data_IF_169634167550
#
_entry.id   IF_169634167550
#
_cell.length_a   1.000
_cell.length_b   1.000
_cell.length_c   1.000
_cell.angle_alpha   90.00
_cell.angle_beta   90.00
_cell.angle_gamma   90.00
#
_symmetry.space_group_name_H-M   'P 1'
#
loop_
_entity.id
_entity.type
_entity.pdbx_description
1 polymer ?
#
# COMPACT_ATOMS: atom_id res chain seq x y z
N UNK A 1 -35.35 -1.23 -29.88
CA UNK A 1 -34.86 -2.07 -29.01
C UNK A 1 -33.10 -1.91 -29.00
N UNK A 2 -33.03 -1.93 -30.62
CA UNK A 2 -31.54 -2.23 -31.02
C UNK A 2 -30.62 -0.81 -30.56
N UNK A 3 -31.35 0.39 -30.70
CA UNK A 3 -31.02 1.69 -30.50
C UNK A 3 -30.51 1.66 -28.79
N UNK A 4 -31.55 1.18 -27.99
CA UNK A 4 -31.26 1.29 -26.45
C UNK A 4 -29.70 0.15 -25.95
N UNK A 5 -29.38 -0.58 -26.67
CA UNK A 5 -28.22 -1.78 -26.21
C UNK A 5 -27.22 -0.93 -26.69
N UNK A 6 -27.68 -0.24 -28.23
CA UNK A 6 -25.72 0.48 -28.50
C UNK A 6 -25.60 2.01 -27.68
N UNK A 7 -26.59 2.41 -27.25
CA UNK A 7 -26.57 3.45 -26.52
C UNK A 7 -25.81 2.87 -25.13
N UNK A 8 -25.97 1.73 -24.50
CA UNK A 8 -25.70 0.97 -23.53
C UNK A 8 -24.25 0.83 -23.46
N UNK A 9 -23.99 0.14 -24.54
CA UNK A 9 -22.45 -0.28 -24.99
C UNK A 9 -21.52 0.86 -25.67
N UNK A 10 -21.99 2.07 -26.14
CA UNK A 10 -21.38 3.33 -26.20
C UNK A 10 -20.95 3.83 -24.81
N UNK A 11 -21.83 3.94 -23.49
CA UNK A 11 -21.95 4.48 -22.98
C UNK A 11 -20.71 3.72 -21.64
N UNK A 12 -20.55 2.80 -21.80
CA UNK A 12 -20.01 1.83 -20.96
C UNK A 12 -18.57 1.48 -21.84
N UNK A 13 -18.03 1.93 -23.11
CA UNK A 13 -16.83 2.05 -23.73
C UNK A 13 -16.33 3.51 -23.23
N UNK A 14 -17.15 4.55 -22.86
CA UNK A 14 -16.82 5.52 -23.15
C UNK A 14 -16.08 5.76 -21.33
N UNK A 15 -17.38 5.31 -20.46
CA UNK A 15 -16.85 5.16 -18.96
C UNK A 15 -15.60 4.24 -18.80
N UNK A 16 -15.29 3.04 -19.50
CA UNK A 16 -14.05 2.45 -19.60
C UNK A 16 -12.68 3.64 -20.22
N UNK A 17 -13.23 4.28 -21.29
CA UNK A 17 -11.82 5.01 -22.00
C UNK A 17 -11.72 5.92 -20.54
N UNK A 18 -12.75 6.53 -19.92
CA UNK A 18 -13.00 7.55 -19.48
C UNK A 18 -12.11 7.36 -18.44
N UNK A 19 -12.35 6.27 -17.27
CA UNK A 19 -11.22 5.36 -16.49
C UNK A 19 -9.82 4.92 -16.87
N UNK A 20 -9.64 5.13 -18.10
CA UNK A 20 -8.34 4.71 -18.15
C UNK A 20 -7.66 5.95 -18.83
N UNK A 21 -8.03 7.14 -18.38
CA UNK A 21 -7.43 8.36 -18.50
C UNK A 21 -7.52 8.78 -17.46
N UNK A 22 -7.44 8.31 -15.95
CA UNK A 22 -7.46 8.45 -14.65
C UNK A 22 -6.47 8.08 -14.41
N UNK A 23 -4.69 8.92 -13.82
CA UNK A 23 -4.09 8.32 -13.54
C UNK A 23 -3.97 7.80 -11.84
N UNK A 24 -3.72 6.65 -11.75
CA UNK A 24 -3.53 5.84 -10.17
C UNK A 24 -1.63 5.86 -10.46
N UNK A 25 -1.46 5.97 -8.92
CA UNK A 25 -0.37 5.68 -8.85
C UNK A 25 -0.04 4.53 -7.91
N UNK A 26 -0.56 4.08 -7.15
CA UNK A 26 -0.69 2.86 -6.38
C UNK A 26 -0.78 1.64 -6.69
N UNK A 27 0.03 0.41 -6.78
CA UNK A 27 -0.91 -0.88 -6.79
C UNK A 27 -2.60 -1.28 -6.56
N UNK A 28 -2.56 0.08 -5.25
CA UNK A 28 -4.03 -0.28 -4.40
C UNK A 28 -5.08 -0.04 -5.17
N UNK A 29 -4.82 1.52 -5.55
CA UNK A 29 -5.42 2.17 -6.43
C UNK A 29 -5.89 1.96 -7.82
N UNK A 30 -4.70 1.13 -8.41
CA UNK A 30 -5.13 0.51 -9.78
C UNK A 30 -6.18 -0.87 -9.47
N UNK A 31 -6.02 -1.87 -8.30
CA UNK A 31 -6.91 -2.72 -8.46
C UNK A 31 -8.51 -2.02 -8.01
N UNK A 32 -8.67 -1.15 -7.21
CA UNK A 32 -9.96 -0.11 -6.94
C UNK A 32 -10.53 -0.05 -8.67
N UNK A 33 -9.81 0.66 -9.35
CA UNK A 33 -10.05 1.17 -10.60
C UNK A 33 -10.47 -0.10 -11.75
N UNK A 34 -9.43 -0.89 -11.50
CA UNK A 34 -10.30 -2.42 -11.98
C UNK A 34 -11.39 -3.29 -11.05
N UNK A 35 -11.90 -2.62 -10.16
CA UNK A 35 -13.09 -2.93 -9.47
C UNK A 35 -13.96 -1.96 -9.23
N UNK A 36 -14.07 -1.03 -10.05
CA UNK A 36 -14.61 0.28 -9.77
C UNK A 36 -16.56 0.50 -9.56
N UNK A 37 -17.01 -1.11 -10.27
CA UNK A 37 -18.24 -1.51 -10.21
C UNK A 37 -19.06 -1.74 -8.85
N UNK A 38 -17.96 -2.33 -7.86
CA UNK A 38 -18.53 -2.51 -6.55
C UNK A 38 -18.41 -1.38 -5.68
N UNK A 39 -17.57 0.20 -6.52
CA UNK A 39 -17.36 1.04 -5.89
C UNK A 39 -18.81 1.83 -5.54
N UNK A 40 -19.00 1.92 -6.55
CA UNK A 40 -20.12 3.04 -7.24
C UNK A 40 -21.48 3.18 -6.77
N UNK A 41 -21.88 2.31 -5.88
CA UNK A 41 -23.12 1.80 -5.28
C UNK A 41 -23.34 2.46 -3.98
N UNK A 42 -23.04 3.61 -4.19
CA UNK A 42 -23.27 4.76 -3.06
C UNK A 42 -24.67 5.52 -3.55
N UNK A 43 -25.43 5.92 -2.48
CA UNK A 43 -26.84 6.67 -2.62
C UNK A 43 -26.47 8.15 -2.83
N UNK A 44 -27.06 8.92 -3.38
CA UNK A 44 -27.01 10.13 -3.83
C UNK A 44 -26.25 11.17 -2.78
N UNK A 45 -26.57 11.13 -1.29
CA UNK A 45 -26.13 11.57 -0.50
C UNK A 45 -24.59 11.28 -0.44
N UNK A 46 -23.91 10.01 -0.75
CA UNK A 46 -22.58 9.91 -0.82
C UNK A 46 -21.89 10.78 -2.30
N UNK A 47 -22.67 10.85 -2.93
CA UNK A 47 -22.14 11.39 -4.17
C UNK A 47 -21.87 12.96 -3.72
N UNK A 48 -23.21 13.95 -3.34
CA UNK A 48 -22.51 15.14 -2.69
C UNK A 48 -21.15 15.33 -1.59
N UNK A 49 -20.85 14.47 -0.64
CA UNK A 49 -19.95 13.99 0.25
C UNK A 49 -18.72 14.09 -0.42
N UNK A 50 -18.76 12.68 -1.74
CA UNK A 50 -17.55 12.93 -2.43
C UNK A 50 -17.11 14.09 -3.34
N UNK A 51 -18.24 14.89 -4.01
CA UNK A 51 -17.68 15.73 -4.49
C UNK A 51 -17.36 17.68 -3.59
N UNK A 52 -17.75 17.17 -2.61
CA UNK A 52 -17.13 18.32 -1.58
C UNK A 52 -15.49 18.11 -0.85
N UNK A 53 -15.21 16.25 -1.13
CA UNK A 53 -13.91 16.22 -0.50
C UNK A 53 -13.47 16.26 -1.92
N UNK A 54 -13.87 16.71 -3.13
CA UNK A 54 -12.76 16.25 -4.61
C UNK A 54 -12.74 17.75 -4.37
N UNK A 55 -13.46 18.58 -4.07
CA UNK A 55 -13.41 19.75 -4.17
C UNK A 55 -12.04 20.47 -3.21
N UNK A 56 -12.19 20.16 -2.34
CA UNK A 56 -11.21 20.17 -0.98
C UNK A 56 -9.76 20.53 -1.31
N UNK A 57 -9.73 19.06 -1.97
CA UNK A 57 -8.42 18.04 -2.61
C UNK A 57 -8.15 19.02 -4.08
N UNK A 58 -9.14 19.41 -4.96
CA UNK A 58 -8.64 20.40 -6.27
C UNK A 58 -7.81 21.81 -6.01
N UNK A 59 -8.82 22.17 -4.58
CA UNK A 59 -8.27 23.58 -4.02
C UNK A 59 -6.96 23.43 -3.74
N UNK A 60 -6.75 22.44 -2.96
CA UNK A 60 -5.72 22.28 -2.45
C UNK A 60 -4.41 22.32 -3.28
N UNK A 61 -4.32 20.84 -4.30
CA UNK A 61 -3.45 20.88 -4.95
C UNK A 61 -3.50 22.09 -6.08
N UNK A 62 -3.81 22.42 -6.53
CA UNK A 62 -4.10 24.12 -7.31
C UNK A 62 -3.25 25.27 -6.74
N UNK A 63 -2.97 25.14 -5.56
CA UNK A 63 -1.58 26.14 -4.46
C UNK A 63 -0.44 25.29 -4.03
N UNK A 64 -0.86 24.07 -3.76
CA UNK A 64 -0.08 23.06 -3.22
C UNK A 64 0.86 22.25 -3.86
N UNK A 65 1.56 22.53 -5.00
CA UNK A 65 2.35 21.52 -5.64
C UNK A 65 3.49 20.77 -4.79
N UNK A 66 4.28 21.20 -4.41
CA UNK A 66 5.06 20.13 -3.78
C UNK A 66 4.46 19.47 -3.37
N UNK A 67 3.56 19.50 -2.21
CA UNK A 67 2.53 18.41 -1.33
C UNK A 67 1.90 17.44 -1.95
N UNK A 68 1.70 17.64 -3.55
CA UNK A 68 0.66 17.20 -3.88
C UNK A 68 1.83 16.08 -4.27
N UNK A 69 3.16 16.79 -5.16
CA UNK A 69 4.22 15.48 -5.46
C UNK A 69 4.83 14.72 -4.62
N UNK A 70 4.78 15.41 -3.43
CA UNK A 70 5.02 14.30 -2.07
C UNK A 70 4.45 13.01 -1.88
N UNK A 71 3.11 13.57 -2.08
CA UNK A 71 2.26 12.27 -2.03
C UNK A 71 1.76 11.17 -3.23
N UNK A 72 1.92 12.13 -4.52
CA UNK A 72 2.33 10.88 -5.47
C UNK A 72 3.48 10.27 -5.74
N UNK A 73 4.66 10.19 -5.00
CA UNK A 73 6.27 10.11 -5.05
C UNK A 73 5.60 8.98 -3.84
N UNK A 74 5.00 9.24 -2.83
CA UNK A 74 4.87 8.09 -2.25
C UNK A 74 3.96 6.98 -2.95
N UNK A 75 2.80 7.72 -2.96
CA UNK A 75 2.25 6.61 -3.42
C UNK A 75 2.14 5.56 -4.34
N UNK A 76 3.91 6.38 -5.66
CA UNK A 76 4.37 4.71 -6.34
C UNK A 76 5.22 4.02 -5.93
N UNK A 77 5.79 4.66 -4.21
CA UNK A 77 6.13 3.53 -3.85
C UNK A 77 5.86 2.18 -3.19
N UNK A 78 4.65 2.60 -3.14
CA UNK A 78 3.34 1.14 -2.40
C UNK A 78 3.43 0.27 -3.32
N UNK A 79 3.57 -1.04 -2.89
CA UNK A 79 3.33 -2.53 -3.48
C UNK A 79 2.29 -3.19 -3.36
N UNK A 80 1.24 -3.86 -4.22
CA UNK A 80 0.44 -4.82 -3.86
C UNK A 80 1.43 -5.76 -2.62
N UNK A 81 1.35 -5.76 -1.56
CA UNK A 81 1.28 -6.97 -0.58
C UNK A 81 0.45 -7.30 0.41
N UNK A 82 -0.97 -6.98 0.11
CA UNK A 82 -1.75 -7.69 0.49
C UNK A 82 -2.30 -9.04 0.91
N UNK A 83 -1.91 -9.94 0.10
CA UNK A 83 -1.87 -11.53 0.04
C UNK A 83 -0.97 -11.55 1.00
N UNK A 84 0.07 -11.12 0.81
CA UNK A 84 1.55 -11.55 1.98
C UNK A 84 0.92 -11.34 3.28
N UNK A 85 0.50 -9.74 3.87
CA UNK A 85 -0.45 -10.15 4.97
C UNK A 85 -0.94 -10.84 5.50
N UNK A 86 -2.26 -11.18 4.74
CA UNK A 86 -3.43 -11.92 4.56
C UNK A 86 -2.48 -13.39 5.09
N UNK A 87 -1.62 -14.02 4.76
CA UNK A 87 -1.01 -15.21 4.61
C UNK A 87 -0.81 -14.61 5.92
N UNK A 88 -0.33 -14.42 6.86
CA UNK A 88 0.04 -14.22 8.48
C UNK A 88 -1.42 -14.98 8.94
N UNK A 89 -2.58 -14.51 8.59
CA UNK A 89 -3.62 -15.63 9.31
C UNK A 89 -4.09 -16.84 8.77
N UNK A 90 -3.40 -17.09 8.06
CA UNK A 90 -3.27 -18.89 7.24
C UNK A 90 -2.42 -19.42 8.03
N UNK A 91 -1.91 -19.19 8.80
CA UNK A 91 -0.42 -19.35 9.94
C UNK A 91 0.57 -19.83 8.93
N UNK A 92 0.90 -19.31 7.54
CA UNK A 92 1.84 -19.28 7.07
C UNK A 92 3.36 -18.01 7.36
N UNK A 93 4.34 -19.17 8.06
CA UNK A 93 5.38 -17.70 8.61
C UNK A 93 6.47 -17.42 7.10
N UNK A 94 6.34 -15.91 7.33
CA UNK A 94 6.93 -15.22 6.36
C UNK A 94 8.58 -15.26 7.28
N UNK A 95 9.50 -15.14 5.18
CA UNK A 95 10.75 -15.24 5.39
C UNK A 95 11.07 -13.77 5.39
N UNK A 96 12.44 -13.48 5.22
CA UNK A 96 13.27 -12.44 5.44
C UNK A 96 12.35 -11.73 4.38
N UNK A 97 12.32 -11.97 3.50
CA UNK A 97 12.11 -10.67 2.26
C UNK A 97 10.90 -10.62 2.27
N UNK A 98 9.81 -11.28 2.45
CA UNK A 98 8.51 -11.04 3.65
C UNK A 98 8.33 -10.02 4.36
N UNK A 99 9.27 -10.23 5.51
CA UNK A 99 9.31 -9.07 6.32
C UNK A 99 10.05 -7.40 6.01
N UNK A 100 11.02 -8.10 4.91
CA UNK A 100 11.79 -6.77 4.22
C UNK A 100 10.39 -6.04 3.88
N UNK A 101 9.47 -7.20 3.12
CA UNK A 101 8.61 -6.23 1.94
C UNK A 101 7.22 -5.26 3.20
N UNK A 102 6.87 -6.18 3.89
CA UNK A 102 6.09 -5.16 5.17
C UNK A 102 6.94 -4.00 5.61
N UNK A 103 8.33 -4.15 6.23
CA UNK A 103 8.90 -3.01 6.89
C UNK A 103 9.16 -1.95 6.36
N UNK A 104 8.94 -1.85 4.43
CA UNK A 104 9.43 -1.11 3.65
C UNK A 104 8.33 -0.36 3.15
N UNK A 105 6.61 -1.08 3.29
CA UNK A 105 4.95 -0.85 3.31
C UNK A 105 4.93 0.33 4.24
N UNK A 106 4.96 -0.15 5.41
CA UNK A 106 4.78 0.80 6.72
C UNK A 106 5.30 1.66 6.54
N UNK A 107 6.74 2.07 6.20
CA UNK A 107 7.70 3.30 5.89
C UNK A 107 7.06 4.15 4.93
N UNK A 108 6.83 3.74 3.77
CA UNK A 108 5.55 4.35 2.73
C UNK A 108 4.34 5.16 3.45
N UNK A 109 4.02 4.56 4.75
CA UNK A 109 2.25 4.55 4.99
C UNK A 109 2.91 5.53 5.51
N UNK A 110 3.86 5.54 6.83
CA UNK A 110 4.11 7.13 7.48
C UNK A 110 4.33 7.78 7.05
N UNK A 111 5.20 7.87 5.74
CA UNK A 111 5.13 8.97 5.37
C UNK A 111 4.10 9.82 4.61
N UNK A 112 3.28 8.56 4.07
CA UNK A 112 1.83 9.03 3.60
C UNK A 112 1.68 10.03 4.44
N UNK A 113 1.17 9.38 5.70
CA UNK A 113 0.05 9.37 7.01
C UNK A 113 0.95 11.02 7.50
N UNK A 114 1.92 11.21 7.62
CA UNK A 114 2.66 12.49 7.96
C UNK A 114 2.49 12.86 6.77
N UNK A 115 2.22 13.33 5.30
CA UNK A 115 1.76 13.98 4.53
C UNK A 115 0.29 14.90 4.88
N UNK A 116 -0.26 13.74 4.89
CA UNK A 116 -2.16 13.75 4.73
C UNK A 116 -2.16 14.78 6.13
N UNK A 117 -1.50 14.58 7.49
CA UNK A 117 -1.96 14.63 8.96
C UNK A 117 -1.55 16.29 8.68
N UNK A 118 -0.60 16.51 8.03
CA UNK A 118 0.10 18.45 7.77
C UNK A 118 -1.39 19.14 7.26
N UNK A 119 -1.76 18.49 6.68
CA UNK A 119 -3.41 18.82 5.98
C UNK A 119 -4.65 17.90 6.12
N UNK A 120 -4.77 18.04 7.49
CA UNK A 120 -6.08 17.19 7.88
C UNK A 120 -6.89 17.83 7.51
N UNK A 121 -7.56 18.57 7.40
CA UNK A 121 -8.37 19.38 6.72
C UNK A 121 -9.16 18.64 5.59
N UNK A 122 -8.04 18.91 4.64
CA UNK A 122 -8.51 18.17 3.50
C UNK A 122 -8.52 16.60 2.98
N UNK A 123 -8.13 16.18 3.95
CA UNK A 123 -7.69 14.86 3.80
C UNK A 123 -7.95 14.08 5.07
N UNK A 124 -9.18 14.37 5.79
CA UNK A 124 -9.19 13.90 7.02
C UNK A 124 -9.96 12.33 6.84
N UNK A 125 -11.03 12.03 5.68
CA UNK A 125 -11.05 10.84 5.51
C UNK A 125 -10.55 9.62 5.24
N UNK A 126 -8.83 10.11 5.18
CA UNK A 126 -7.77 9.57 4.58
C UNK A 126 -6.85 9.29 5.32
N UNK A 127 -6.60 9.42 6.72
CA UNK A 127 -5.63 9.91 7.69
C UNK A 127 -5.87 8.55 8.08
N UNK A 128 -4.76 7.28 7.89
CA UNK A 128 -4.47 6.18 8.25
C UNK A 128 -4.29 5.80 9.56
N UNK A 129 -4.63 4.79 10.15
CA UNK A 129 -4.45 3.64 11.39
C UNK A 129 -2.56 4.03 11.76
N UNK A 130 -2.09 4.47 12.70
CA UNK A 130 -0.86 4.42 13.43
C UNK A 130 -0.46 3.01 13.62
N UNK A 131 0.47 2.87 12.86
CA UNK A 131 1.30 1.09 13.04
C UNK A 131 2.74 1.17 13.20
N UNK A 132 2.81 2.42 14.47
CA UNK A 132 4.37 2.89 14.84
C UNK A 132 4.76 1.92 15.74
N UNK A 133 3.67 1.09 16.22
CA UNK A 133 3.81 -0.10 17.37
C UNK A 133 4.19 -1.03 16.18
N UNK A 134 3.53 -1.62 15.15
CA UNK A 134 4.45 -2.63 14.50
C UNK A 134 5.76 -2.33 13.57
N UNK A 135 5.78 -0.95 13.37
CA UNK A 135 6.84 -0.51 12.62
C UNK A 135 8.40 -1.09 13.33
N UNK A 136 7.67 -1.11 14.95
CA UNK A 136 9.37 -1.07 15.85
C UNK A 136 9.38 -2.03 16.26
N UNK A 137 8.55 -3.23 15.99
CA UNK A 137 8.96 -4.70 16.00
C UNK A 137 9.69 -4.95 14.96
N UNK A 138 9.94 -4.34 13.38
CA UNK A 138 10.62 -4.41 12.24
C UNK A 138 11.85 -3.83 12.42
N UNK A 139 11.71 -3.08 13.58
CA UNK A 139 13.24 -1.91 13.61
C UNK A 139 13.80 -2.11 14.98
N UNK A 140 13.93 -3.13 15.61
CA UNK A 140 14.00 -2.93 16.83
C UNK A 140 15.64 -2.21 17.33
N UNK A 141 16.64 -1.38 16.52
CA UNK A 141 17.60 -1.02 16.93
C UNK A 141 17.40 0.23 16.47
N UNK A 142 16.09 1.00 16.28
CA UNK A 142 15.55 2.50 15.63
C UNK A 142 16.67 3.10 14.55
N UNK A 143 16.72 2.15 13.73
CA UNK A 143 17.76 2.52 12.31
C UNK A 143 16.90 3.08 11.41
N UNK A 144 15.63 3.28 11.28
CA UNK A 144 14.40 3.75 10.00
C UNK A 144 14.98 3.95 9.13
N UNK A 145 16.00 2.41 8.42
CA UNK A 145 16.12 2.76 6.74
C UNK A 145 15.59 1.29 6.50
N UNK A 146 15.66 1.54 5.06
CA UNK A 146 14.50 0.64 4.35
C UNK A 146 15.73 -0.92 4.05
N UNK A 147 15.84 -1.80 5.00
CA UNK A 147 16.27 -2.93 5.14
C UNK A 147 15.75 -4.07 6.21
N UNK A 148 15.82 -5.22 6.03
CA UNK A 148 15.72 -6.18 7.30
C UNK A 148 16.36 -7.33 7.21
N UNK A 149 16.85 -7.91 7.96
CA UNK A 149 17.49 -9.29 8.20
C UNK A 149 17.37 -9.66 9.95
N UNK A 150 17.22 -10.58 9.95
CA UNK A 150 17.50 -11.01 11.23
C UNK A 150 18.05 -10.73 12.38
N UNK A 151 17.66 -9.59 13.47
CA UNK A 151 18.47 -8.63 14.02
C UNK A 151 19.03 -9.72 15.43
N UNK A 152 20.12 -9.73 15.56
CA UNK A 152 20.69 -10.25 16.70
C UNK A 152 19.79 -9.54 18.75
N UNK A 153 19.27 -8.43 18.08
CA UNK A 153 18.39 -7.48 19.04
C UNK A 153 17.09 -8.43 19.32
N UNK A 154 16.78 -9.49 18.68
CA UNK A 154 15.85 -10.30 18.63
C UNK A 154 16.02 -11.61 19.66
N UNK A 155 17.22 -11.83 19.78
CA UNK A 155 17.37 -13.12 20.94
C UNK A 155 18.94 -13.16 20.83
N UNK A 156 18.96 -13.15 22.14
CA UNK A 156 20.64 -13.74 22.85
C UNK A 156 21.10 -14.95 22.81
N UNK A 157 20.40 -15.44 22.09
CA UNK A 157 20.59 -16.99 21.53
C UNK A 157 21.05 -16.77 20.51
N UNK A 158 20.80 -16.28 19.13
CA UNK A 158 21.14 -15.89 18.33
C UNK A 158 22.29 -15.26 18.36
N UNK A 159 22.59 -14.37 19.10
CA UNK A 159 23.74 -13.29 19.25
C UNK A 159 24.96 -14.20 19.28
N UNK A 160 24.76 -15.31 20.15
CA UNK A 160 25.95 -16.13 20.30
C UNK A 160 26.10 -16.77 19.65
N UNK A 161 25.13 -17.14 19.07
CA UNK A 161 25.27 -18.23 17.65
C UNK A 161 26.04 -17.80 16.66
N UNK A 162 25.70 -16.41 16.41
CA UNK A 162 26.21 -15.50 15.82
C UNK A 162 28.09 -15.10 16.01
N UNK A 163 28.31 -15.40 17.49
CA UNK A 163 29.28 -15.19 17.77
C UNK A 163 30.28 -16.23 17.59
N UNK A 164 29.85 -17.51 17.89
CA UNK A 164 31.06 -18.28 17.97
C UNK A 164 30.60 -18.80 16.13
N UNK A 165 29.61 -18.34 14.87
CA UNK A 165 29.86 -18.80 13.78
C UNK A 165 31.57 -17.81 13.34
N UNK A 166 31.16 -16.82 13.59
CA UNK A 166 32.54 -15.84 13.61
C UNK A 166 33.91 -16.31 13.70
N UNK A 167 33.70 -16.79 15.30
CA UNK A 167 35.19 -17.22 15.63
C UNK A 167 35.62 -18.54 15.20
N UNK A 168 34.35 -19.67 14.58
CA UNK A 168 35.02 -20.38 13.87
C UNK A 168 34.93 -20.41 12.59
N UNK A 169 34.56 -19.56 11.64
CA UNK A 169 34.92 -18.77 10.21
C UNK A 169 36.86 -17.98 10.74
N UNK A 170 37.08 -16.95 11.62
CA UNK A 170 38.16 -16.70 11.72
C UNK A 170 39.45 -17.66 11.74
N UNK A 171 38.93 -18.68 12.85
CA UNK A 171 39.97 -20.04 12.85
C UNK A 171 40.10 -20.25 11.27
N UNK A 172 39.02 -20.52 10.69
CA UNK A 172 38.77 -21.41 9.34
C UNK A 172 40.27 -20.42 8.37
N UNK A 173 40.09 -19.09 8.39
CA UNK A 173 40.69 -18.62 7.55
C UNK A 173 41.75 -18.06 8.07
N UNK A 174 42.33 -19.20 8.88
CA UNK A 174 44.16 -18.61 9.15
C UNK A 174 44.48 -19.98 9.88
N UNK A 175 43.54 -21.38 9.10
CA UNK A 175 43.89 -22.82 9.13
C UNK A 175 44.74 -22.97 7.96
N UNK A 176 45.53 -24.11 8.14
CA UNK A 176 46.37 -24.50 7.05
C UNK A 176 46.62 -25.90 7.44
N UNK A 177 46.19 -26.72 8.38
CA UNK A 177 46.17 -28.15 8.36
C UNK A 177 44.62 -28.94 8.21
N UNK A 178 44.72 -29.70 7.41
CA UNK A 178 43.65 -30.41 6.46
C UNK A 178 42.68 -30.64 7.31
N UNK A 179 43.16 -31.61 8.24
CA UNK A 179 42.31 -32.19 9.09
C UNK A 179 41.40 -31.27 10.49
N UNK A 180 42.49 -30.17 10.59
CA UNK A 180 41.32 -29.28 11.16
C UNK A 180 40.86 -28.35 10.58
N UNK A 181 40.66 -28.44 9.35
CA UNK A 181 39.91 -27.13 8.32
C UNK A 181 38.95 -28.61 8.07
N UNK A 182 38.84 -29.91 7.98
CA UNK A 182 37.67 -30.80 7.90
C UNK A 182 36.71 -30.17 9.49
N UNK A 183 37.49 -30.46 10.43
CA UNK A 183 36.78 -30.25 11.91
C UNK A 183 35.89 -28.76 12.16
N UNK A 184 36.81 -27.86 11.32
CA UNK A 184 36.13 -26.69 11.83
C UNK A 184 34.57 -26.68 10.78
N UNK A 185 35.20 -27.03 9.71
CA UNK A 185 34.29 -27.07 8.54
C UNK A 185 32.39 -27.56 9.02
N UNK A 186 32.70 -28.91 9.51
CA UNK A 186 31.73 -29.56 10.25
C UNK A 186 31.10 -29.02 11.77
N UNK A 187 31.88 -28.23 12.27
CA UNK A 187 31.54 -27.31 13.45
C UNK A 187 30.63 -26.12 12.99
N UNK A 188 31.03 -25.77 11.83
CA UNK A 188 30.77 -24.53 11.10
C UNK A 188 29.34 -24.95 10.51
N UNK A 189 28.88 -25.60 9.64
CA UNK A 189 27.70 -26.38 9.25
C UNK A 189 26.62 -26.68 10.85
N UNK A 190 27.45 -27.20 11.68
CA UNK A 190 26.61 -27.47 13.21
C UNK A 190 25.58 -26.01 13.57
N UNK A 191 26.60 -25.23 13.68
CA UNK A 191 26.12 -23.64 14.17
C UNK A 191 25.66 -23.33 13.21
N UNK A 192 25.61 -23.59 11.50
CA UNK A 192 24.46 -22.87 10.59
C UNK A 192 23.22 -23.55 10.78
N UNK A 193 23.21 -24.83 11.48
CA UNK A 193 21.60 -25.50 11.35
C UNK A 193 21.20 -24.61 12.93
N UNK A 194 21.74 -24.81 13.84
CA UNK A 194 21.47 -23.67 15.02
C UNK A 194 20.77 -22.35 14.44
N UNK A 195 21.95 -21.43 13.96
CA UNK A 195 21.94 -20.30 13.33
C UNK A 195 19.88 -20.08 12.66
N UNK A 196 20.01 -21.39 11.67
CA UNK A 196 18.49 -21.77 11.34
C UNK A 196 17.49 -21.78 11.80
N UNK A 197 17.33 -22.43 12.63
CA UNK A 197 16.70 -23.16 13.68
C UNK A 197 16.27 -21.80 14.72
N UNK A 198 16.92 -21.27 15.36
CA UNK A 198 16.58 -19.66 15.98
C UNK A 198 16.12 -18.56 15.18
N UNK A 199 16.82 -18.25 14.04
CA UNK A 199 16.25 -17.40 12.62
C UNK A 199 14.40 -17.66 12.44
N UNK A 200 14.29 -19.10 12.73
CA UNK A 200 12.90 -19.58 12.32
C UNK A 200 11.99 -19.40 13.23
N UNK A 201 12.69 -19.14 14.81
CA UNK A 201 11.38 -19.13 15.91
C UNK A 201 10.97 -17.82 16.10
N UNK A 202 12.19 -17.00 15.38
CA UNK A 202 12.27 -15.34 15.70
C UNK A 202 11.09 -15.32 14.52
N UNK A 203 11.42 -15.58 13.34
CA UNK A 203 10.15 -15.38 12.00
C UNK A 203 8.78 -15.66 12.76
N UNK A 204 8.68 -17.00 13.24
CA UNK A 204 7.68 -17.16 13.51
C UNK A 204 7.10 -16.25 14.77
N UNK A 205 7.82 -16.28 15.75
CA UNK A 205 7.30 -14.75 16.39
C UNK A 205 6.87 -13.60 15.98
N UNK A 206 7.51 -13.17 14.85
CA UNK A 206 7.30 -11.83 14.03
C UNK A 206 6.43 -12.06 13.20
N UNK A 207 5.85 -13.24 12.71
CA UNK A 207 4.61 -13.37 11.68
C UNK A 207 3.06 -13.58 12.86
N UNK A 208 3.48 -13.93 14.02
CA UNK A 208 2.26 -13.59 14.77
C UNK A 208 2.00 -12.06 15.49
N UNK A 209 3.03 -11.60 15.50
CA UNK A 209 2.76 -10.38 16.07
C UNK A 209 2.35 -9.22 15.02
N UNK A 210 2.94 -9.41 13.47
CA UNK A 210 2.14 -8.79 12.37
C UNK A 210 0.46 -9.12 12.33
N UNK A 211 0.11 -10.94 12.23
CA UNK A 211 -1.16 -11.41 12.77
C UNK A 211 -2.12 -10.46 13.12
N UNK A 212 -1.37 -9.67 14.94
CA UNK A 212 -2.25 -8.98 15.08
C UNK A 212 -2.82 -7.46 14.49
N UNK A 213 -1.83 -7.47 13.82
CA UNK A 213 -2.47 -5.93 12.66
C UNK A 213 -2.87 -5.79 11.53
N UNK A 214 -3.29 -6.90 11.12
CA UNK A 214 -4.10 -7.37 9.93
C UNK A 214 -4.90 -6.23 8.83
N UNK A 215 -6.31 -6.56 10.10
CA UNK A 215 -7.35 -5.86 9.78
C UNK A 215 -6.57 -4.02 9.89
N UNK A 216 -5.99 -3.58 10.41
CA UNK A 216 -5.73 -2.26 10.65
C UNK A 216 -4.83 -2.09 9.23
N UNK A 217 -4.18 -3.00 8.85
CA UNK A 217 -3.19 -3.13 7.86
C UNK A 217 -4.09 -2.53 6.72
N UNK A 218 -5.17 -3.69 6.37
CA UNK A 218 -5.64 -4.21 5.16
C UNK A 218 -6.75 -2.48 5.24
N UNK A 219 -7.30 -1.86 6.45
CA UNK A 219 -8.41 -0.57 6.53
C UNK A 219 -7.16 0.64 6.18
N UNK A 220 -5.84 0.53 6.35
CA UNK A 220 -5.32 1.53 5.59
C UNK A 220 -4.87 1.52 3.85
N UNK A 221 -5.08 -0.06 3.67
CA UNK A 221 -5.23 -0.37 2.02
C UNK A 221 -5.99 0.56 1.95
N UNK A 222 -7.55 0.11 1.76
CA UNK A 222 -8.41 0.62 1.55
C UNK A 222 -9.04 2.09 1.81
N UNK A 223 -7.70 3.15 2.60
CA UNK A 223 -8.13 4.60 2.73
C UNK A 223 -6.88 4.96 1.76
N UNK A 224 -5.92 4.47 1.30
CA UNK A 224 -5.27 4.40 0.26
C UNK A 224 -5.62 4.30 -1.07
N UNK A 225 -6.14 3.29 -0.88
CA UNK A 225 -7.30 2.56 -2.67
C UNK A 225 -7.96 4.37 -2.93
N UNK A 226 -9.01 4.30 -1.91
CA UNK A 226 -9.87 5.63 -1.84
C UNK A 226 -9.00 7.14 -1.92
N UNK A 227 -8.12 7.27 -1.18
CA UNK A 227 -7.23 9.03 -2.06
C UNK A 227 -6.63 8.74 -3.07
N UNK A 228 -5.97 7.96 -3.62
CA UNK A 228 -5.11 7.96 -4.94
C UNK A 228 -6.52 7.78 -5.94
N UNK A 229 -7.51 7.01 -6.09
CA UNK A 229 -8.64 6.87 -6.85
C UNK A 229 -8.69 7.95 -7.00
N UNK A 230 -9.51 8.99 -5.75
CA UNK A 230 -10.35 10.60 -5.60
C UNK A 230 -9.09 10.92 -5.90
N UNK A 231 -7.46 11.36 -5.89
CA UNK A 231 -7.11 12.03 -6.23
C UNK A 231 -6.69 12.23 -7.74
N UNK A 232 -7.04 10.41 -8.19
CA UNK A 232 -7.16 10.17 -9.83
C UNK A 232 -7.53 11.07 -10.99
N UNK A 233 -9.13 11.11 -10.00
CA UNK A 233 -10.28 12.14 -11.00
C UNK A 233 -10.25 12.98 -10.68
N UNK A 234 -9.81 13.83 -9.39
CA UNK A 234 -9.25 15.57 -9.45
C UNK A 234 -8.36 15.70 -10.49
N UNK A 235 -7.54 15.14 -10.76
CA UNK A 235 -6.48 15.31 -11.62
C UNK A 235 -6.58 15.39 -13.08
N UNK A 236 -7.64 14.03 -13.45
CA UNK A 236 -8.27 13.85 -14.29
C UNK A 236 -9.71 15.18 -14.59
N UNK A 237 -10.02 16.02 -14.23
CA UNK A 237 -11.04 17.15 -14.19
C UNK A 237 -10.58 17.98 -14.23
N UNK A 238 -9.12 18.33 -13.62
CA UNK A 238 -8.81 19.32 -14.04
C UNK A 238 -7.80 19.79 -14.96
N UNK A 239 -7.51 18.10 -15.81
CA UNK A 239 -6.52 18.25 -16.98
C UNK A 239 -7.80 18.50 -18.06
N UNK A 240 -8.98 17.73 -18.45
CA UNK A 240 -10.04 17.62 -19.03
C UNK A 240 -10.68 19.13 -19.01
N UNK A 241 -10.52 19.72 -18.22
CA UNK A 241 -11.44 21.33 -18.33
C UNK A 241 -9.68 22.31 -18.77
N UNK A 242 -8.94 21.63 -18.84
CA UNK A 242 -7.95 22.96 -19.89
C UNK A 242 -7.36 23.65 -19.13
N UNK A 243 -7.73 24.05 -17.93
CA UNK A 243 -7.73 25.51 -17.38
C UNK A 243 -6.75 25.39 -15.87
N UNK A 244 -6.32 27.12 -15.98
CA UNK A 244 -5.50 27.18 -15.43
C UNK A 244 -6.73 27.65 -13.80
N UNK A 245 -6.22 26.82 -12.30
CA UNK A 245 -7.22 26.44 -11.29
C UNK A 245 -7.86 27.46 -10.66
N UNK A 246 -8.09 28.93 -11.09
CA UNK A 246 -8.52 30.14 -10.55
C UNK A 246 -9.84 30.60 -11.47
N UNK A 247 -10.57 29.81 -12.49
CA UNK A 247 -11.39 30.19 -13.40
C UNK A 247 -12.53 29.99 -13.60
N UNK A 248 -12.64 28.46 -13.10
CA UNK A 248 -14.29 28.18 -13.09
C UNK A 248 -14.60 26.70 -12.24
N UNK A 249 -14.46 27.29 -11.11
CA UNK A 249 -15.28 26.53 -10.09
C UNK A 249 -16.35 25.92 -10.49
N UNK A 250 -17.25 26.68 -11.58
CA UNK A 250 -18.47 25.90 -11.77
C UNK A 250 -18.73 24.84 -12.74
N UNK A 251 -17.40 25.11 -13.71
CA UNK A 251 -17.69 24.06 -14.53
C UNK A 251 -16.64 22.62 -14.33
N UNK A 252 -15.78 23.12 -13.49
CA UNK A 252 -15.22 21.61 -12.72
C UNK A 252 -16.28 20.91 -12.02
N UNK A 253 -17.18 21.79 -11.11
CA UNK A 253 -18.15 21.13 -10.75
C UNK A 253 -19.25 20.12 -11.63
N UNK A 254 -19.60 20.73 -12.86
CA UNK A 254 -20.32 20.22 -13.74
C UNK A 254 -19.65 19.08 -14.58
N UNK A 255 -18.13 19.31 -14.41
CA UNK A 255 -17.80 17.55 -14.89
C UNK A 255 -17.17 16.85 -14.05
N UNK A 256 -17.26 17.12 -12.91
CA UNK A 256 -17.26 16.02 -12.00
C UNK A 256 -18.89 15.19 -11.84
N UNK A 257 -19.72 16.19 -11.69
CA UNK A 257 -21.37 15.82 -11.91
C UNK A 257 -21.42 14.64 -13.19
N UNK A 258 -20.99 14.97 -13.94
CA UNK A 258 -21.19 14.21 -15.72
C UNK A 258 -20.32 13.17 -15.35
N UNK A 259 -19.02 13.07 -14.68
CA UNK A 259 -18.35 11.71 -14.47
C UNK A 259 -19.17 10.91 -13.67
N UNK A 260 -19.40 11.55 -12.98
CA UNK A 260 -20.10 10.67 -11.24
C UNK A 260 -21.72 10.11 -12.04
N UNK A 261 -22.26 11.01 -12.56
CA UNK A 261 -23.89 10.81 -13.39
C UNK A 261 -23.15 9.71 -14.23
N UNK A 262 -22.50 9.51 -15.03
CA UNK A 262 -22.16 8.52 -16.43
C UNK A 262 -21.66 7.23 -15.56
N UNK A 263 -21.38 7.31 -14.72
CA UNK A 263 -21.21 6.38 -13.69
C UNK A 263 -22.20 5.59 -13.08
N UNK A 264 -22.70 6.32 -12.39
CA UNK A 264 -24.33 6.46 -11.64
C UNK A 264 -24.74 5.41 -12.67
N UNK A 265 -25.61 6.17 -14.41
CA UNK A 265 -26.08 5.69 -14.97
C UNK A 265 -25.65 4.50 -15.35
N UNK A 266 -24.46 3.91 -15.96
CA UNK A 266 -23.75 2.38 -15.88
C UNK A 266 -24.21 1.87 -15.03
N UNK A 267 -24.08 2.18 -13.09
CA UNK A 267 -24.67 1.18 -12.59
C UNK A 267 -25.90 0.89 -12.64
N UNK A 268 -26.63 1.94 -12.30
CA UNK A 268 -28.39 1.57 -12.91
C UNK A 268 -28.94 0.94 -13.64
N UNK A 269 -28.10 0.94 -15.14
CA UNK A 269 -28.32 0.27 -16.20
C UNK A 269 -27.78 -1.43 -15.90
N UNK A 270 -26.68 -1.57 -14.94
CA UNK A 270 -26.82 -2.80 -15.25
C UNK A 270 -27.28 -3.61 -13.78
N UNK A 271 -27.65 -2.42 -12.69
CA UNK A 271 -29.06 -3.35 -11.68
C UNK A 271 -30.10 -3.43 -12.52
N UNK A 272 -30.64 -2.63 -13.56
CA UNK A 272 -31.76 -3.28 -14.27
C UNK A 272 -31.81 -4.44 -14.85
N UNK A 273 -30.58 -4.98 -15.13
CA UNK A 273 -30.12 -6.32 -15.96
C UNK A 273 -30.27 -7.46 -14.98
N UNK A 274 -30.59 -7.34 -13.46
CA UNK A 274 -30.33 -8.25 -12.88
C UNK A 274 -31.76 -8.51 -11.94
N UNK A 275 -32.59 -7.61 -12.38
CA UNK A 275 -33.61 -7.38 -11.74
C UNK A 275 -34.80 -8.37 -12.68
N UNK A 276 -35.36 -9.73 -12.01
CA UNK A 276 -36.42 -10.49 -12.93
C UNK A 276 -37.39 -9.76 -13.09
#
# INVERSE_FOLDING_TARGET
SMKFIDENSLNRLNFKELLSRVDIFSAYGKNKLNNVQNFLVGEEEKLEEEFERMQKILDFISVNKKEEMEIEIILHRLKDIKKLVENTKANIILDTVDLFEIKTQLMAMADLNSCLKKNKEVFSNFILKDLDELFKILDPNNEKIATFYIYESYSMILKEIRRQKKEVENRLFNETDYEIIKRLKDERLSILVDEEKEEFKIRRNLTEAIKSYVDDFLENVEKISNLDFTMGKVRFAKEYNGIKPVVSRKKEIILEDAINLEVKEVLEAKNKKYTP
#
